data_IF_123524703847
#
_entry.id   IF_123524703847
#
_cell.length_a   1.000
_cell.length_b   1.000
_cell.length_c   1.000
_cell.angle_alpha   90.00
_cell.angle_beta   90.00
_cell.angle_gamma   90.00
#
_symmetry.space_group_name_H-M   'P 1'
#
loop_
_entity.id
_entity.type
_entity.pdbx_description
1 polymer ?
#
# COMPACT_ATOMS: atom_id res chain seq x y z
N UNK A 1 -21.27 -10.85 -10.05
CA UNK A 1 -20.62 -11.94 -10.09
C UNK A 1 -19.52 -12.44 -9.79
N UNK A 2 -18.15 -11.60 -10.45
CA UNK A 2 -16.66 -12.26 -10.59
C UNK A 2 -16.23 -11.92 -8.49
N UNK A 3 -16.98 -11.19 -8.26
CA UNK A 3 -16.34 -11.05 -6.71
C UNK A 3 -17.32 -11.98 -5.72
N UNK A 4 -18.37 -12.60 -6.37
CA UNK A 4 -19.04 -13.13 -4.99
C UNK A 4 -18.42 -15.10 -5.49
N UNK A 5 -18.25 -14.87 -6.95
CA UNK A 5 -17.14 -15.94 -7.28
C UNK A 5 -15.62 -16.34 -6.18
N UNK A 6 -15.46 -15.22 -6.22
CA UNK A 6 -13.77 -14.91 -5.47
C UNK A 6 -14.82 -15.31 -3.49
N UNK A 7 -15.18 -14.76 -3.29
CA UNK A 7 -15.73 -15.35 -2.10
C UNK A 7 -16.03 -16.28 -1.85
N UNK A 8 -16.45 -17.27 -2.78
CA UNK A 8 -17.25 -18.13 -2.26
C UNK A 8 -15.69 -19.50 -2.62
N UNK A 9 -15.20 -18.95 -3.51
CA UNK A 9 -13.95 -19.74 -3.85
C UNK A 9 -12.81 -19.88 -2.27
N UNK A 10 -12.68 -18.56 -2.09
CA UNK A 10 -11.88 -18.31 -0.76
C UNK A 10 -10.18 -18.63 -0.89
N UNK A 11 -9.82 -18.26 -0.17
CA UNK A 11 -8.11 -18.58 0.11
C UNK A 11 -7.68 -19.29 0.68
N UNK A 12 -6.44 -20.38 0.70
CA UNK A 12 -6.44 -21.76 1.81
C UNK A 12 -5.24 -20.56 2.38
N UNK A 13 -5.46 -21.28 3.68
CA UNK A 13 -4.61 -20.98 4.47
C UNK A 13 -3.56 -22.17 5.47
N UNK A 14 -2.34 -22.17 5.61
CA UNK A 14 -1.66 -23.00 5.84
C UNK A 14 -1.65 -22.83 7.74
N UNK A 15 -3.08 -23.31 8.38
CA UNK A 15 -3.41 -23.01 9.75
C UNK A 15 -1.99 -23.69 10.55
N UNK A 16 -1.42 -24.94 10.27
CA UNK A 16 -0.15 -25.30 11.16
C UNK A 16 0.86 -24.71 10.97
N UNK A 17 1.16 -23.87 9.94
CA UNK A 17 3.02 -23.25 9.31
C UNK A 17 1.87 -21.84 10.76
N UNK A 18 0.84 -21.18 10.53
CA UNK A 18 0.64 -20.27 11.38
C UNK A 18 1.00 -20.58 12.93
N UNK A 19 0.73 -21.82 13.32
CA UNK A 19 0.75 -22.65 14.89
C UNK A 19 2.18 -22.24 15.25
N UNK A 20 3.07 -23.05 14.67
CA UNK A 20 4.81 -23.18 14.30
C UNK A 20 4.91 -21.74 14.67
N UNK A 21 4.26 -20.59 13.88
CA UNK A 21 4.85 -19.24 14.00
C UNK A 21 3.87 -18.64 15.33
N UNK A 22 2.86 -18.81 15.57
CA UNK A 22 2.36 -18.53 17.03
C UNK A 22 3.12 -18.30 18.36
N UNK A 23 3.93 -20.13 18.23
CA UNK A 23 4.62 -20.61 19.50
C UNK A 23 5.87 -19.44 19.58
N UNK A 24 6.86 -19.48 17.95
CA UNK A 24 8.01 -19.07 18.38
C UNK A 24 8.04 -17.60 18.34
N UNK A 25 6.92 -16.75 17.96
CA UNK A 25 6.52 -15.49 18.25
C UNK A 25 6.03 -15.10 20.04
N UNK A 26 5.60 -15.68 20.38
CA UNK A 26 4.71 -15.95 21.90
C UNK A 26 6.45 -15.95 22.75
N UNK A 27 7.26 -16.96 22.75
CA UNK A 27 8.65 -16.87 22.94
C UNK A 27 9.50 -15.53 23.23
N UNK A 28 9.60 -15.19 21.90
CA UNK A 28 9.81 -13.65 21.77
C UNK A 28 9.32 -12.76 22.80
N UNK A 29 8.03 -12.54 22.20
CA UNK A 29 7.44 -11.76 23.46
C UNK A 29 7.62 -11.86 24.69
N UNK A 30 7.47 -12.96 25.24
CA UNK A 30 7.81 -13.55 26.73
C UNK A 30 9.67 -13.15 26.86
N UNK A 31 10.25 -13.12 25.69
CA UNK A 31 11.70 -12.00 26.16
C UNK A 31 11.65 -11.08 26.03
N UNK A 32 11.28 -10.17 25.32
CA UNK A 32 11.12 -8.79 25.06
C UNK A 32 10.56 -7.75 26.27
N UNK A 33 9.32 -8.70 26.64
CA UNK A 33 8.95 -8.43 27.82
C UNK A 33 9.38 -7.82 29.48
N UNK A 34 10.44 -8.76 29.51
CA UNK A 34 11.32 -9.27 30.93
C UNK A 34 12.29 -8.58 30.75
N UNK A 35 12.92 -8.03 29.35
CA UNK A 35 13.87 -6.78 29.08
C UNK A 35 13.15 -5.61 29.21
N UNK A 36 11.76 -5.43 28.55
CA UNK A 36 10.89 -4.31 28.88
C UNK A 36 10.97 -4.00 30.66
N UNK A 37 10.42 -4.66 31.45
CA UNK A 37 10.05 -4.33 32.74
C UNK A 37 11.69 -4.27 33.27
N UNK A 38 12.65 -4.99 33.15
CA UNK A 38 14.04 -4.93 33.76
C UNK A 38 14.01 -3.55 33.22
N UNK A 39 14.22 -3.24 31.84
CA UNK A 39 14.75 -1.79 32.09
C UNK A 39 13.96 -0.63 32.35
N UNK A 40 12.33 -0.72 32.62
CA UNK A 40 11.57 -0.06 33.20
C UNK A 40 11.52 -0.11 34.52
N UNK A 41 12.08 -0.81 35.20
CA UNK A 41 12.30 -0.62 36.43
C UNK A 41 11.31 -1.30 37.25
N UNK A 42 10.60 -2.01 36.80
CA UNK A 42 9.23 -3.13 37.32
C UNK A 42 8.03 -2.99 35.93
N UNK A 43 7.14 -3.99 36.59
CA UNK A 43 6.28 -4.17 35.73
C UNK A 43 5.05 -3.39 35.32
N UNK A 44 4.38 -3.46 34.05
CA UNK A 44 3.32 -2.22 33.96
C UNK A 44 2.60 -3.35 32.79
N UNK A 45 1.25 -2.41 32.24
CA UNK A 45 0.66 -3.33 31.21
C UNK A 45 1.42 -2.41 29.91
N UNK A 46 2.15 -3.30 29.53
CA UNK A 46 3.36 -2.70 28.39
C UNK A 46 1.35 -2.57 27.12
N UNK A 47 0.81 -2.96 27.00
CA UNK A 47 0.02 -3.05 26.09
C UNK A 47 -0.88 -1.23 26.20
N UNK A 48 -1.08 -0.87 27.31
CA UNK A 48 -1.63 0.65 27.95
C UNK A 48 -0.60 1.64 27.37
N UNK A 49 -1.44 2.45 26.68
CA UNK A 49 -0.61 3.63 26.23
C UNK A 49 -0.44 4.09 27.47
N UNK A 50 -1.56 4.76 28.51
CA UNK A 50 -1.17 5.38 29.51
C UNK A 50 -0.45 5.11 29.97
N UNK A 51 -0.07 3.66 30.90
CA UNK A 51 0.83 3.22 31.67
C UNK A 51 2.00 3.42 31.02
N UNK A 52 2.79 2.98 30.14
CA UNK A 52 3.86 3.40 29.20
C UNK A 52 4.13 4.61 29.01
N UNK A 53 3.20 5.51 29.00
CA UNK A 53 3.58 7.38 28.60
C UNK A 53 3.92 7.61 30.10
N UNK A 54 3.55 6.95 31.31
CA UNK A 54 3.89 7.18 32.98
C UNK A 54 5.27 6.57 33.31
N UNK A 55 5.30 5.65 32.56
CA UNK A 55 6.62 5.04 32.50
C UNK A 55 7.82 5.63 31.72
N UNK A 56 7.59 5.46 30.69
CA UNK A 56 8.73 6.65 29.78
C UNK A 56 8.56 8.16 30.31
N UNK A 57 7.97 8.92 30.66
CA UNK A 57 8.21 9.86 30.60
C UNK A 57 7.92 10.97 32.05
N UNK A 58 7.67 9.90 33.02
CA UNK A 58 7.52 10.48 34.61
C UNK A 58 8.07 9.40 35.26
N UNK A 59 8.53 8.08 34.93
CA UNK A 59 9.78 7.57 35.95
C UNK A 59 11.04 7.14 35.44
N UNK A 60 10.99 7.18 33.73
CA UNK A 60 12.37 7.10 33.54
C UNK A 60 12.51 9.21 32.93
N UNK A 61 11.72 9.09 33.17
CA UNK A 61 11.78 11.16 32.81
C UNK A 61 12.40 11.39 31.22
N UNK A 62 12.25 10.39 30.12
CA UNK A 62 12.88 10.39 29.05
C UNK A 62 12.10 11.94 28.11
N UNK A 63 13.13 12.39 27.49
CA UNK A 63 12.47 13.63 26.84
C UNK A 63 11.17 13.91 26.25
N UNK A 64 10.61 14.56 26.96
CA UNK A 64 8.45 14.68 26.22
C UNK A 64 8.93 16.00 25.76
N UNK A 65 9.67 17.05 25.35
CA UNK A 65 9.56 18.15 24.71
C UNK A 65 9.07 17.83 23.42
N UNK A 66 7.77 18.20 22.79
CA UNK A 66 7.16 18.40 22.05
C UNK A 66 6.29 17.13 21.57
N UNK A 67 6.34 16.14 22.47
CA UNK A 67 5.44 14.60 22.56
C UNK A 67 4.01 15.63 22.41
N UNK A 68 3.00 14.99 21.60
CA UNK A 68 1.56 15.24 21.64
C UNK A 68 1.03 14.91 23.09
N UNK A 69 0.10 15.38 23.87
CA UNK A 69 -0.98 14.94 24.92
C UNK A 69 -2.36 14.93 24.44
N UNK A 70 -2.35 13.17 24.38
CA UNK A 70 -4.32 13.08 24.03
C UNK A 70 -4.72 13.39 24.93
N UNK A 71 -6.10 12.67 24.97
CA UNK A 71 -7.05 12.93 26.30
C UNK A 71 -6.75 11.72 27.23
N UNK A 72 -5.97 10.53 27.22
CA UNK A 72 -5.80 9.94 28.10
C UNK A 72 -4.35 9.78 28.32
N UNK A 73 -3.45 11.08 28.37
CA UNK A 73 -1.97 10.68 28.50
C UNK A 73 -0.63 11.27 27.52
N UNK A 74 0.25 11.03 27.73
CA UNK A 74 1.18 11.13 26.53
C UNK A 74 0.96 10.31 25.58
N UNK A 75 1.42 10.72 24.36
CA UNK A 75 1.30 10.12 23.01
C UNK A 75 2.19 8.71 23.18
N UNK A 76 2.00 7.57 22.94
CA UNK A 76 3.56 7.08 23.00
C UNK A 76 3.37 6.25 21.05
N UNK A 77 2.64 6.89 20.34
CA UNK A 77 2.86 6.07 18.81
C UNK A 77 4.02 6.47 18.43
N UNK A 78 4.18 5.40 17.31
CA UNK A 78 5.23 4.76 16.52
C UNK A 78 6.35 5.84 16.25
N UNK A 79 5.59 6.92 15.66
CA UNK A 79 6.42 8.36 15.66
C UNK A 79 6.32 8.79 16.44
N UNK A 80 6.74 8.82 18.11
CA UNK A 80 6.80 9.42 19.46
C UNK A 80 8.29 8.57 19.74
N UNK A 81 7.83 7.38 19.55
CA UNK A 81 8.68 6.19 20.10
C UNK A 81 10.36 6.66 19.07
N UNK A 82 10.22 6.27 17.74
CA UNK A 82 11.00 6.65 16.81
C UNK A 82 12.05 8.02 17.49
N UNK A 83 11.71 9.01 17.92
CA UNK A 83 12.54 10.42 18.11
C UNK A 83 13.00 10.24 19.66
N UNK A 84 12.47 9.16 20.41
CA UNK A 84 13.66 8.70 21.51
C UNK A 84 14.20 7.35 20.93
N UNK A 85 14.23 7.03 19.97
CA UNK A 85 15.68 6.25 19.34
C UNK A 85 17.14 6.26 20.27
N UNK A 86 17.74 5.34 20.66
CA UNK A 86 18.73 5.92 21.39
C UNK A 86 19.18 6.52 22.58
N UNK A 87 17.69 6.82 22.78
CA UNK A 87 17.73 7.53 24.71
C UNK A 87 17.85 6.77 25.53
N UNK A 88 16.91 5.58 25.70
CA UNK A 88 16.57 4.49 26.57
C UNK A 88 16.32 2.95 25.68
N UNK A 89 17.46 2.06 26.15
CA UNK A 89 16.52 0.43 25.80
C UNK A 89 15.51 -0.27 25.91
N UNK A 90 14.78 0.35 26.69
CA UNK A 90 12.79 0.36 26.62
C UNK A 90 12.48 0.70 25.62
N UNK A 91 13.11 1.59 24.60
CA UNK A 91 12.34 2.26 23.67
C UNK A 91 12.51 0.76 22.46
N UNK A 92 13.33 0.70 22.39
CA UNK A 92 13.90 -0.17 21.37
C UNK A 92 12.99 -1.23 21.09
N UNK A 93 13.25 -1.90 22.72
CA UNK A 93 12.22 -2.86 23.16
C UNK A 93 10.98 -2.56 22.83
N UNK A 94 10.20 -1.93 23.43
CA UNK A 94 8.90 -1.54 22.83
C UNK A 94 8.55 -1.51 21.66
N UNK A 95 9.51 -0.90 20.94
CA UNK A 95 9.08 -1.09 19.68
C UNK A 95 9.30 -2.21 18.72
N UNK A 96 10.07 -3.00 19.03
CA UNK A 96 10.13 -4.35 18.71
C UNK A 96 9.24 -4.95 18.74
N UNK A 97 8.68 -5.36 20.20
CA UNK A 97 7.53 -5.69 20.82
C UNK A 97 6.19 -5.55 20.27
N UNK A 98 6.04 -4.32 19.70
CA UNK A 98 4.52 -3.84 19.38
C UNK A 98 4.46 -4.28 18.01
N UNK A 99 5.99 -4.34 16.99
CA UNK A 99 5.78 -5.00 15.64
C UNK A 99 5.37 -6.14 15.45
N UNK A 100 6.11 -6.99 16.74
CA UNK A 100 5.77 -8.67 17.14
C UNK A 100 4.29 -8.66 17.02
N UNK A 101 3.91 -8.25 18.68
CA UNK A 101 2.49 -8.61 19.22
C UNK A 101 1.48 -8.04 18.18
N UNK A 102 1.72 -6.62 17.20
CA UNK A 102 0.89 -6.60 16.38
C UNK A 102 0.19 -7.74 14.99
N UNK A 103 1.54 -8.18 14.64
CA UNK A 103 1.64 -9.22 13.89
C UNK A 103 1.08 -10.31 14.08
N UNK A 104 1.39 -10.89 15.49
CA UNK A 104 1.01 -11.79 15.85
C UNK A 104 -0.36 -11.81 16.08
N UNK A 105 -1.20 -10.78 16.89
CA UNK A 105 -2.18 -10.37 17.57
C UNK A 105 -2.92 -10.66 16.05
N UNK A 106 -2.99 -9.92 15.00
CA UNK A 106 -3.67 -9.42 13.92
C UNK A 106 -3.95 -10.30 13.03
N UNK A 107 -2.44 -10.95 12.50
CA UNK A 107 -2.61 -11.99 11.70
C UNK A 107 -2.44 -13.74 11.60
N UNK A 108 -1.76 -13.71 12.85
CA UNK A 108 -1.13 -15.61 13.48
C UNK A 108 -2.40 -16.00 14.38
N UNK A 109 -2.58 -15.14 15.05
CA UNK A 109 -3.34 -15.67 16.07
C UNK A 109 -5.28 -15.57 15.61
N UNK A 110 -5.45 -14.26 14.82
CA UNK A 110 -6.76 -14.10 14.14
C UNK A 110 -7.06 -15.10 12.92
N UNK A 111 -6.47 -14.87 11.97
CA UNK A 111 -6.69 -15.72 10.59
C UNK A 111 -7.27 -16.97 11.11
N UNK A 112 -6.43 -18.06 11.75
CA UNK A 112 -6.73 -19.50 11.85
C UNK A 112 -8.53 -19.45 12.46
N UNK A 113 -8.69 -18.33 13.01
CA UNK A 113 -10.52 -18.65 13.49
C UNK A 113 -11.31 -17.82 12.91
N UNK A 114 -10.76 -17.51 11.25
CA UNK A 114 -11.55 -17.03 10.87
C UNK A 114 -11.71 -17.89 9.45
N UNK A 115 -10.88 -18.80 9.59
CA UNK A 115 -11.08 -20.46 8.57
C UNK A 115 -12.17 -21.36 8.76
N UNK A 116 -12.99 -21.19 7.52
CA UNK A 116 -14.09 -21.53 7.23
C UNK A 116 -14.10 -23.17 8.15
N UNK A 117 -14.73 -23.92 8.89
CA UNK A 117 -14.65 -25.37 9.30
C UNK A 117 -15.32 -26.29 8.11
N UNK A 118 -16.12 -25.80 6.92
CA UNK A 118 -16.86 -26.32 6.07
C UNK A 118 -15.65 -26.24 5.18
N UNK A 119 -15.02 -25.57 4.48
CA UNK A 119 -14.38 -25.59 3.26
C UNK A 119 -12.67 -25.81 3.77
N UNK A 120 -12.18 -25.38 4.69
CA UNK A 120 -10.96 -25.18 5.33
C UNK A 120 -10.65 -23.61 4.65
N UNK A 121 -11.01 -23.10 3.92
CA UNK A 121 -10.28 -21.93 3.17
C UNK A 121 -11.06 -20.48 4.11
N UNK A 122 -10.40 -19.44 4.06
CA UNK A 122 -10.74 -18.26 4.15
C UNK A 122 -11.86 -17.57 3.24
N UNK A 123 -12.81 -16.99 3.57
CA UNK A 123 -14.17 -15.94 2.76
C UNK A 123 -13.83 -14.74 2.87
N UNK A 124 -13.21 -13.87 2.64
CA UNK A 124 -13.20 -12.45 2.83
C UNK A 124 -14.31 -12.04 1.81
N UNK A 125 -15.03 -10.96 2.59
CA UNK A 125 -16.11 -9.62 1.71
C UNK A 125 -15.51 -8.77 1.33
N UNK A 126 -15.39 -8.97 0.29
CA UNK A 126 -15.66 -7.53 -1.19
C UNK A 126 -16.15 -6.72 -1.15
N UNK A 127 -15.97 -5.81 -0.56
CA UNK A 127 -16.96 -4.09 -0.67
C UNK A 127 -16.61 -3.51 -1.70
N UNK A 128 -17.84 -3.35 -2.63
CA UNK A 128 -17.67 -2.70 -3.79
C UNK A 128 -17.80 -0.83 -3.31
N UNK A 129 -18.42 -0.75 -2.49
CA UNK A 129 -19.10 0.81 -2.31
C UNK A 129 -18.75 1.41 -0.99
N UNK A 130 -17.45 1.06 -0.45
CA UNK A 130 -17.05 1.52 0.77
C UNK A 130 -16.14 2.84 0.35
N UNK A 131 -14.71 2.43 -0.28
CA UNK A 131 -14.09 3.46 -0.96
C UNK A 131 -14.44 4.58 -2.11
N UNK A 132 -14.40 5.90 -1.60
CA UNK A 132 -14.81 6.67 -2.30
C UNK A 132 -14.05 6.97 -3.40
N UNK A 133 -12.91 6.34 -4.05
CA UNK A 133 -12.12 6.14 -4.96
C UNK A 133 -12.29 5.51 -6.07
N UNK A 134 -13.34 4.39 -5.66
CA UNK A 134 -14.60 3.07 -6.64
C UNK A 134 -13.01 1.65 -6.15
N UNK A 135 -12.39 1.77 -5.21
CA UNK A 135 -11.28 0.30 -4.73
C UNK A 135 -12.14 -0.42 -4.42
N UNK A 136 -12.12 -1.29 -4.21
CA UNK A 136 -12.25 -2.71 -3.38
C UNK A 136 -12.08 -2.13 -1.59
N UNK A 137 -12.44 -2.70 -0.93
CA UNK A 137 -12.08 -3.20 0.50
C UNK A 137 -12.52 -4.53 1.11
N UNK A 138 -11.66 -5.29 1.74
CA UNK A 138 -11.90 -6.41 2.12
C UNK A 138 -12.12 -6.05 3.83
N UNK A 139 -12.89 -7.41 4.10
CA UNK A 139 -13.47 -7.42 5.82
C UNK A 139 -13.95 -8.75 5.41
N UNK A 140 -13.89 -9.24 6.85
CA UNK A 140 -14.40 -10.67 7.62
C UNK A 140 -13.42 -11.70 6.91
N UNK A 141 -12.31 -11.93 7.10
CA UNK A 141 -11.17 -11.04 7.60
C UNK A 141 -10.86 -10.39 6.35
N UNK A 142 -9.67 -9.09 6.54
CA UNK A 142 -9.24 -8.06 5.48
C UNK A 142 -7.87 -8.43 5.04
N UNK A 143 -8.07 -9.30 4.27
CA UNK A 143 -6.67 -9.32 2.88
C UNK A 143 -6.33 -8.75 2.21
N UNK A 144 -6.33 -7.54 2.34
CA UNK A 144 -5.66 -6.54 1.35
C UNK A 144 -4.63 -5.97 2.26
N UNK A 145 -5.06 -5.71 3.49
CA UNK A 145 -3.64 -5.52 4.13
C UNK A 145 -2.60 -6.66 5.16
N UNK A 146 -2.59 -7.13 4.15
CA UNK A 146 -1.48 -8.81 4.41
C UNK A 146 -0.16 -7.87 4.40
N UNK A 147 0.62 -7.77 5.28
CA UNK A 147 2.05 -7.50 5.87
C UNK A 147 2.81 -7.79 4.46
N UNK A 148 4.18 -6.99 4.06
CA UNK A 148 4.83 -7.14 2.90
C UNK A 148 6.25 -6.67 3.50
N UNK A 149 6.15 -5.42 4.20
CA UNK A 149 7.39 -4.41 3.95
C UNK A 149 8.82 -4.83 5.18
N UNK A 150 8.14 -6.12 6.23
CA UNK A 150 9.02 -6.25 7.11
C UNK A 150 9.54 -8.43 6.96
N UNK A 151 10.32 -8.63 7.19
CA UNK A 151 10.59 -10.03 7.43
C UNK A 151 9.59 -11.09 7.81
N UNK A 152 8.61 -10.20 9.00
CA UNK A 152 8.04 -10.79 9.72
C UNK A 152 6.49 -11.21 9.10
N UNK A 153 6.28 -9.98 8.24
CA UNK A 153 4.77 -9.79 7.32
C UNK A 153 5.28 -11.22 6.52
N UNK A 154 6.32 -10.73 5.49
CA UNK A 154 6.90 -11.74 4.35
C UNK A 154 6.39 -13.20 5.08
N UNK A 155 6.78 -13.28 6.17
CA UNK A 155 6.54 -14.56 7.04
C UNK A 155 4.91 -15.39 7.01
N UNK A 156 3.99 -14.34 7.46
CA UNK A 156 3.00 -14.40 7.79
C UNK A 156 2.25 -14.56 5.76
N UNK A 157 3.03 -13.83 4.81
CA UNK A 157 2.39 -14.17 3.52
C UNK A 157 2.66 -15.95 3.29
N UNK A 158 3.44 -16.41 3.57
CA UNK A 158 3.83 -17.86 3.49
C UNK A 158 2.55 -18.73 3.66
N UNK A 159 2.46 -18.59 4.85
CA UNK A 159 0.98 -19.25 5.04
C UNK A 159 -0.57 -19.26 4.08
N UNK A 160 0.00 -17.94 3.37
CA UNK A 160 -1.09 -17.91 2.22
C UNK A 160 -0.47 -19.01 1.26
N UNK A 161 -1.14 -19.91 1.07
CA UNK A 161 -0.64 -20.81 -0.08
C UNK A 161 -1.58 -21.46 -0.74
N UNK A 162 -0.97 -22.54 -2.13
CA UNK A 162 -2.03 -22.88 -2.93
C UNK A 162 -1.92 -24.25 -2.68
N UNK A 163 -3.61 -25.14 -2.52
CA UNK A 163 -3.88 -26.11 -2.02
C UNK A 163 -3.40 -27.33 -3.27
N UNK A 164 -2.62 -28.60 -2.30
CA UNK A 164 -2.20 -29.37 -2.88
C UNK A 164 -2.53 -29.66 -4.77
N UNK A 165 -1.42 -29.84 -5.36
CA UNK A 165 -1.47 -29.93 -6.96
C UNK A 165 -1.88 -28.50 -7.69
N UNK A 166 -2.43 -27.49 -7.22
CA UNK A 166 -1.82 -25.75 -7.51
C UNK A 166 -0.89 -24.99 -7.26
N UNK A 167 -0.93 -23.46 -8.02
CA UNK A 167 -0.21 -22.52 -7.04
C UNK A 167 -0.57 -21.69 -7.55
N UNK A 168 -0.14 -20.48 -7.17
CA UNK A 168 0.00 -19.48 -6.61
C UNK A 168 0.19 -18.60 -8.19
N UNK A 169 -0.81 -17.79 -8.78
CA UNK A 169 -0.05 -16.88 -9.51
C UNK A 169 -0.36 -15.44 -9.59
N UNK A 170 0.21 -14.43 -9.31
CA UNK A 170 0.14 -13.23 -8.97
C UNK A 170 0.42 -12.42 -10.19
N UNK A 171 -0.25 -11.35 -10.56
CA UNK A 171 -0.33 -10.13 -11.58
C UNK A 171 -1.05 -8.94 -10.87
N UNK A 172 0.72 -8.30 -10.78
CA UNK A 172 0.47 -6.80 -10.22
C UNK A 172 0.90 -5.78 -12.08
N UNK A 173 -0.15 -4.47 -12.03
CA UNK A 173 0.35 -3.92 -12.62
C UNK A 173 1.60 -3.27 -12.02
N UNK A 174 2.29 -2.77 -13.01
CA UNK A 174 3.40 -1.86 -13.04
C UNK A 174 3.25 -0.72 -12.84
N UNK A 175 3.48 -0.05 -12.13
CA UNK A 175 3.39 1.64 -11.65
C UNK A 175 2.06 2.30 -12.59
N UNK A 176 0.80 2.00 -12.63
CA UNK A 176 -0.24 1.99 -12.94
C UNK A 176 -0.79 3.61 -13.02
N UNK A 177 -0.47 3.57 -11.55
CA UNK A 177 -0.81 5.35 -11.55
C UNK A 177 -0.05 6.09 -12.46
N UNK A 178 1.38 6.18 -11.75
CA UNK A 178 2.02 6.97 -12.99
C UNK A 178 1.91 6.83 -14.54
N UNK A 179 1.19 5.24 -15.09
CA UNK A 179 1.29 5.24 -16.66
C UNK A 179 -0.16 6.27 -16.83
N UNK A 180 -1.38 6.11 -15.67
CA UNK A 180 -2.40 7.34 -15.80
C UNK A 180 -2.27 8.41 -15.59
N UNK A 181 -1.05 9.13 -14.90
CA UNK A 181 -0.37 10.30 -14.96
C UNK A 181 -0.28 10.71 -16.22
N UNK A 182 0.77 9.58 -16.93
CA UNK A 182 1.28 10.08 -18.31
C UNK A 182 0.48 10.27 -19.37
N UNK A 183 -0.70 9.18 -19.42
CA UNK A 183 -1.45 9.37 -20.09
C UNK A 183 -3.13 10.24 -20.11
N UNK A 184 -3.08 10.98 -18.58
CA UNK A 184 -4.06 12.34 -18.32
C UNK A 184 -3.19 13.69 -18.59
N UNK A 185 -2.12 13.96 -18.19
CA UNK A 185 -1.44 14.88 -18.55
C UNK A 185 -1.07 14.94 -19.91
N UNK A 186 -0.96 13.80 -20.65
CA UNK A 186 -0.34 14.43 -22.07
C UNK A 186 0.82 14.68 -21.97
N UNK A 187 1.62 14.71 -21.12
CA UNK A 187 2.78 14.99 -20.94
C UNK A 187 3.98 14.24 -21.84
N UNK A 188 4.55 15.15 -23.03
CA UNK A 188 5.40 14.46 -24.12
C UNK A 188 6.40 13.48 -23.03
N UNK A 189 7.28 14.46 -22.23
CA UNK A 189 8.41 13.96 -21.75
C UNK A 189 8.50 12.22 -20.66
N UNK A 190 7.26 12.59 -19.74
CA UNK A 190 6.45 11.61 -19.35
C UNK A 190 6.14 10.25 -19.92
N UNK A 191 5.59 10.65 -21.06
CA UNK A 191 4.88 9.46 -22.17
C UNK A 191 6.05 8.76 -22.37
N UNK A 192 7.25 9.45 -22.98
CA UNK A 192 8.64 9.02 -23.81
C UNK A 192 9.38 8.30 -22.59
N UNK A 193 9.38 8.23 -21.45
CA UNK A 193 10.49 7.60 -20.08
C UNK A 193 9.55 6.44 -19.97
N UNK A 194 8.47 6.05 -20.28
CA UNK A 194 7.61 4.60 -20.16
C UNK A 194 7.61 4.03 -21.53
N UNK A 195 7.69 4.73 -22.67
CA UNK A 195 7.90 4.36 -23.94
C UNK A 195 9.22 3.49 -24.44
N UNK A 196 9.95 4.15 -24.26
CA UNK A 196 11.79 4.03 -24.15
C UNK A 196 12.05 2.55 -23.08
N UNK A 197 11.01 2.45 -21.53
CA UNK A 197 11.17 1.29 -21.37
C UNK A 197 12.16 1.53 -19.77
N UNK A 198 12.34 3.10 -19.96
CA UNK A 198 13.13 3.82 -18.51
C UNK A 198 12.53 3.27 -17.29
N UNK A 199 13.62 3.28 -16.15
CA UNK A 199 13.07 3.07 -14.60
C UNK A 199 13.06 4.63 -14.52
N UNK A 200 11.72 5.29 -14.68
CA UNK A 200 11.14 6.64 -14.42
C UNK A 200 11.38 6.47 -13.03
N UNK A 201 12.17 5.91 -11.90
CA UNK A 201 12.22 6.38 -10.12
C UNK A 201 13.71 6.63 -10.56
N UNK A 202 14.22 5.46 -11.13
CA UNK A 202 15.81 6.10 -11.27
C UNK A 202 16.16 7.02 -12.32
N UNK A 203 15.50 7.68 -13.32
CA UNK A 203 15.32 8.51 -13.96
C UNK A 203 15.11 9.74 -13.38
N UNK A 204 14.07 9.94 -12.39
CA UNK A 204 13.64 11.01 -11.60
C UNK A 204 14.62 11.50 -10.54
N UNK A 205 15.03 10.51 -9.80
CA UNK A 205 16.39 10.11 -8.67
C UNK A 205 17.68 11.24 -9.40
N UNK A 206 18.28 10.52 -10.53
CA UNK A 206 19.30 11.17 -11.49
C UNK A 206 19.08 12.62 -11.76
N UNK A 207 18.23 13.13 -12.37
CA UNK A 207 17.55 14.34 -12.76
C UNK A 207 17.51 15.49 -11.31
N UNK A 208 16.68 14.81 -10.26
CA UNK A 208 17.09 15.91 -9.11
C UNK A 208 18.26 15.66 -8.45
N UNK A 209 18.76 15.11 -8.57
CA UNK A 209 20.90 14.89 -7.80
C UNK A 209 21.47 15.34 -8.63
N UNK A 210 21.23 15.83 -9.97
CA UNK A 210 22.05 16.40 -10.61
C UNK A 210 23.33 15.63 -11.35
N UNK A 211 23.04 14.19 -11.35
CA UNK A 211 23.58 13.39 -11.93
C UNK A 211 23.17 12.98 -13.13
N UNK A 212 24.78 12.67 -14.28
CA UNK A 212 24.53 12.07 -15.43
C UNK A 212 23.49 10.90 -15.72
N UNK A 213 23.40 10.68 -16.83
CA UNK A 213 21.80 9.26 -17.16
C UNK A 213 23.14 8.45 -17.31
N UNK A 214 24.46 8.87 -17.44
CA UNK A 214 25.44 7.40 -17.41
C UNK A 214 25.78 6.97 -15.79
N UNK A 215 25.54 7.38 -15.16
CA UNK A 215 25.64 6.95 -13.57
C UNK A 215 24.62 6.24 -12.93
N UNK A 216 25.29 5.48 -12.51
CA UNK A 216 24.79 3.84 -12.06
C UNK A 216 23.64 4.89 -10.57
N UNK A 217 22.36 4.22 -10.51
CA UNK A 217 21.75 5.00 -9.82
C UNK A 217 21.69 3.67 -8.78
N UNK A 218 22.16 4.19 -7.25
CA UNK A 218 22.01 2.99 -5.99
C UNK A 218 20.37 2.64 -5.81
N UNK A 219 20.38 1.77 -4.91
CA UNK A 219 19.06 1.66 -4.09
C UNK A 219 18.31 2.54 -3.46
N UNK A 220 19.20 3.51 -2.90
CA UNK A 220 18.64 4.29 -1.85
C UNK A 220 18.31 5.63 -3.00
N UNK A 221 19.17 5.81 -4.16
CA UNK A 221 18.44 6.57 -4.55
C UNK A 221 17.86 6.18 -5.76
N UNK A 222 17.31 5.44 -6.14
CA UNK A 222 16.16 5.08 -6.90
C UNK A 222 14.95 5.09 -5.99
N UNK A 223 14.69 4.76 -4.31
CA UNK A 223 13.78 5.00 -3.47
C UNK A 223 13.84 6.52 -3.30
N UNK A 224 14.48 7.56 -3.39
CA UNK A 224 14.35 8.99 -3.03
C UNK A 224 13.99 9.63 -4.64
N UNK A 225 13.95 8.62 -5.40
CA UNK A 225 13.23 8.98 -7.04
C UNK A 225 11.71 8.38 -6.91
N UNK A 226 11.02 7.43 -6.26
CA UNK A 226 10.00 6.37 -6.38
C UNK A 226 9.39 7.44 -5.11
N UNK A 227 10.17 7.76 -3.76
CA UNK A 227 9.54 8.83 -3.07
C UNK A 227 8.69 9.93 -3.69
N UNK A 228 9.53 10.90 -4.19
CA UNK A 228 9.36 11.75 -5.26
C UNK A 228 7.96 11.61 -6.06
N UNK A 229 7.98 11.20 -6.80
CA UNK A 229 6.64 10.53 -7.95
C UNK A 229 5.99 10.20 -7.01
N UNK A 230 5.46 9.65 -6.30
CA UNK A 230 4.53 9.20 -5.77
C UNK A 230 3.72 10.04 -4.77
N UNK A 231 4.89 11.18 -4.20
CA UNK A 231 4.29 12.43 -3.36
C UNK A 231 4.12 13.32 -4.23
N UNK A 232 3.86 13.45 -5.29
CA UNK A 232 3.66 14.35 -6.47
C UNK A 232 2.60 14.02 -7.01
N UNK A 233 2.30 12.54 -7.38
CA UNK A 233 1.41 12.07 -7.58
C UNK A 233 -0.05 12.51 -6.76
N UNK A 234 0.44 11.83 -5.35
CA UNK A 234 -0.21 12.49 -4.17
C UNK A 234 -0.31 13.65 -3.47
N UNK A 235 0.00 15.05 -4.22
CA UNK A 235 -0.08 16.20 -3.91
C UNK A 235 0.67 16.28 -2.72
N UNK A 236 1.57 15.93 -2.52
CA UNK A 236 2.55 15.87 -1.34
C UNK A 236 2.90 17.81 -1.14
N UNK A 237 3.09 17.92 0.11
CA UNK A 237 3.52 19.37 0.03
C UNK A 237 5.47 19.31 0.54
N UNK A 238 6.05 20.16 -0.09
CA UNK A 238 7.22 20.44 0.67
C UNK A 238 7.69 20.38 1.83
N UNK A 239 6.55 20.63 2.79
CA UNK A 239 7.06 20.60 4.00
C UNK A 239 7.05 18.91 4.26
N UNK A 240 5.92 18.22 3.76
CA UNK A 240 6.05 16.68 3.67
C UNK A 240 6.92 15.73 3.59
N UNK A 241 7.49 16.40 2.25
CA UNK A 241 8.51 15.72 1.55
C UNK A 241 9.67 15.54 2.56
N UNK A 242 9.65 17.10 2.91
CA UNK A 242 11.10 17.61 3.38
C UNK A 242 11.36 16.23 4.78
N UNK A 243 9.66 16.19 5.45
CA UNK A 243 9.81 15.40 6.49
C UNK A 243 10.13 13.73 6.46
N UNK A 244 9.75 13.13 5.20
CA UNK A 244 9.51 11.72 4.30
C UNK A 244 11.10 11.56 4.14
N UNK A 245 11.97 12.28 3.44
CA UNK A 245 13.32 12.39 2.81
C UNK A 245 13.91 12.89 4.08
N UNK A 246 13.26 13.73 5.17
CA UNK A 246 14.49 14.10 5.97
C UNK A 246 15.23 15.17 5.46
N UNK A 247 15.35 15.66 4.55
CA UNK A 247 16.05 16.89 3.95
C UNK A 247 15.73 18.34 4.23
N UNK A 248 16.31 19.38 4.12
CA UNK A 248 15.93 20.68 4.88
C UNK A 248 14.28 21.04 3.43
N UNK A 249 13.50 21.93 3.82
CA UNK A 249 12.07 22.38 3.31
C UNK A 249 12.58 23.20 2.20
N UNK A 250 13.72 23.86 2.08
CA UNK A 250 14.31 24.36 0.52
C UNK A 250 14.71 23.40 -0.46
N UNK A 251 15.13 22.44 -0.13
CA UNK A 251 15.47 21.15 -1.26
C UNK A 251 14.81 20.65 -1.67
N UNK A 252 13.48 20.06 -0.51
CA UNK A 252 12.11 19.51 -1.01
C UNK A 252 11.74 20.09 -1.85
N UNK A 253 11.20 21.78 -1.66
CA UNK A 253 10.55 23.10 -2.73
C UNK A 253 11.52 22.65 -4.18
N UNK A 254 12.91 22.62 -4.15
CA UNK A 254 13.78 22.74 -5.39
C UNK A 254 13.42 21.26 -6.04
N UNK A 255 13.22 20.45 -4.81
CA UNK A 255 13.03 18.89 -5.95
C UNK A 255 11.91 18.66 -7.01
N UNK A 256 10.27 19.40 -6.21
CA UNK A 256 9.32 19.62 -6.68
C UNK A 256 9.34 20.56 -8.05
N UNK A 257 9.78 21.80 -7.94
CA UNK A 257 10.36 22.44 -9.57
C UNK A 257 11.35 21.88 -10.21
N UNK A 258 11.75 21.17 -9.63
CA UNK A 258 12.86 20.52 -10.95
C UNK A 258 11.65 19.33 -11.85
N UNK A 259 10.94 18.70 -10.98
CA UNK A 259 10.00 17.65 -11.30
C UNK A 259 8.95 18.56 -12.24
N UNK A 260 8.48 19.47 -11.98
CA UNK A 260 7.65 20.20 -12.78
C UNK A 260 7.80 21.20 -13.94
N UNK A 261 9.22 21.36 -13.83
CA UNK A 261 9.71 22.29 -14.79
C UNK A 261 10.56 20.82 -15.95
N UNK A 262 10.53 19.83 -15.41
CA UNK A 262 10.91 18.68 -16.66
C UNK A 262 9.26 18.18 -17.39
N UNK A 263 8.38 18.17 -16.40
CA UNK A 263 6.93 17.72 -16.45
C UNK A 263 6.04 18.70 -16.80
N UNK A 264 5.93 19.91 -17.52
CA UNK A 264 5.40 21.06 -17.49
C UNK A 264 3.34 20.88 -17.49
N UNK A 265 2.98 19.93 -18.42
CA UNK A 265 1.57 19.28 -18.47
C UNK A 265 1.23 18.42 -17.52
N UNK A 266 1.81 17.77 -16.52
CA UNK A 266 1.54 17.28 -15.45
C UNK A 266 1.07 18.33 -13.78
N UNK A 267 1.94 19.71 -14.72
CA UNK A 267 1.81 20.67 -13.71
C UNK A 267 0.19 21.09 -14.03
N UNK A 268 0.44 21.54 -14.99
CA UNK A 268 -0.90 21.68 -16.05
C UNK A 268 -2.11 21.03 -15.14
N UNK A 269 -2.13 19.69 -15.31
CA UNK A 269 -3.20 18.75 -15.43
C UNK A 269 -3.54 18.55 -13.93
N UNK A 270 -3.23 18.60 -13.16
CA UNK A 270 -3.14 19.31 -11.49
C UNK A 270 -3.85 20.03 -11.34
N UNK A 271 -3.76 21.46 -11.79
CA UNK A 271 -3.91 23.06 -11.70
C UNK A 271 -5.49 22.87 -12.49
N UNK A 272 -5.90 22.08 -13.72
CA UNK A 272 -6.96 21.89 -14.02
C UNK A 272 -7.91 21.35 -13.13
N UNK A 273 -7.47 20.06 -12.52
CA UNK A 273 -8.39 19.25 -11.65
C UNK A 273 -8.44 20.31 -10.18
N UNK A 274 -7.80 21.10 -10.01
CA UNK A 274 -8.18 22.30 -9.15
C UNK A 274 -8.92 23.22 -9.35
N UNK A 275 -8.88 23.41 -10.29
CA UNK A 275 -10.02 24.57 -10.60
C UNK A 275 -11.53 23.88 -11.20
N UNK A 276 -11.40 22.43 -11.69
CA UNK A 276 -12.25 21.95 -11.81
C UNK A 276 -13.09 21.64 -10.50
N UNK A 277 -12.37 21.88 -9.06
CA UNK A 277 -12.72 21.08 -8.46
C UNK A 277 -13.65 22.44 -7.55
N UNK A 278 -12.85 23.63 -7.50
CA UNK A 278 -13.41 24.65 -7.20
C UNK A 278 -14.55 25.30 -7.42
N UNK A 279 -14.67 25.00 -9.09
CA UNK A 279 -15.61 25.56 -10.10
C UNK A 279 -17.25 24.61 -10.26
N UNK A 280 -16.80 23.33 -9.89
CA UNK A 280 -17.95 22.20 -10.20
C UNK A 280 -18.51 21.53 -9.02
N UNK A 281 -17.43 21.24 -7.81
CA UNK A 281 -17.39 21.01 -6.79
C UNK A 281 -17.13 19.33 -6.99
N UNK A 282 -16.61 19.08 -8.54
CA UNK A 282 -16.35 17.34 -8.64
C UNK A 282 -15.37 17.13 -9.51
N UNK A 283 -14.24 15.63 -9.37
CA UNK A 283 -14.08 15.24 -10.37
C UNK A 283 -14.36 13.83 -10.43
N UNK A 284 -13.43 13.47 -12.03
CA UNK A 284 -13.88 11.77 -12.56
C UNK A 284 -12.28 11.11 -12.45
N UNK A 285 -13.17 9.82 -13.04
CA UNK A 285 -11.86 9.26 -13.29
C UNK A 285 -12.00 8.93 -14.80
N UNK A 286 -11.26 8.49 -15.53
CA UNK A 286 -11.04 8.13 -16.99
C UNK A 286 -12.49 7.27 -17.57
N UNK A 287 -13.07 6.46 -16.87
CA UNK A 287 -14.43 6.39 -17.32
C UNK A 287 -15.56 6.62 -16.60
N UNK A 288 -15.42 8.17 -16.53
CA UNK A 288 -16.15 9.09 -15.35
C UNK A 288 -16.88 8.49 -14.12
N UNK A 289 -16.56 7.62 -13.66
CA UNK A 289 -16.87 7.61 -11.89
C UNK A 289 -16.73 9.22 -11.38
N UNK A 290 -17.65 9.57 -10.69
CA UNK A 290 -17.41 10.90 -9.85
C UNK A 290 -17.07 10.86 -8.57
N UNK A 291 -16.21 11.67 -7.80
CA UNK A 291 -16.16 11.98 -6.75
C UNK A 291 -16.42 13.03 -6.41
N UNK A 292 -17.48 13.35 -5.74
CA UNK A 292 -18.06 14.88 -5.43
C UNK A 292 -17.27 15.39 -4.21
N UNK A 293 -17.72 16.76 -3.69
CA UNK A 293 -16.51 17.48 -2.76
C UNK A 293 -17.70 18.63 -2.13
N UNK A 294 -17.82 18.85 -1.23
CA UNK A 294 -18.93 19.84 -0.49
C UNK A 294 -18.34 21.23 -0.85
N UNK A 295 -18.83 22.15 -0.96
CA UNK A 295 -18.48 23.37 -0.94
C UNK A 295 -18.12 24.48 0.27
N UNK A 296 -18.13 23.28 1.58
CA UNK A 296 -17.20 23.72 2.67
C UNK A 296 -16.00 23.10 2.63
N UNK A 297 -15.72 21.98 2.04
CA UNK A 297 -14.23 20.98 1.94
C UNK A 297 -13.53 21.38 1.18
N UNK A 298 -14.47 22.04 -0.20
CA UNK A 298 -13.28 23.00 -1.08
C UNK A 298 -12.42 23.93 -0.74
N UNK A 299 -13.50 24.88 0.25
CA UNK A 299 -13.08 26.02 0.16
C UNK A 299 -12.22 26.66 1.74
N UNK A 300 -12.50 25.33 2.16
CA UNK A 300 -11.55 24.88 3.91
C UNK A 300 -12.04 26.38 4.48
N UNK A 301 -13.48 26.76 4.44
CA UNK A 301 -13.85 27.82 5.02
C UNK A 301 -14.14 27.88 6.66
N UNK A 302 -13.27 26.73 7.42
CA UNK A 302 -13.11 26.55 8.87
C UNK A 302 -11.54 26.50 9.41
N UNK A 303 -10.91 26.46 8.39
CA UNK A 303 -9.45 26.08 8.25
C UNK A 303 -8.56 24.97 9.10
N UNK A 304 -9.64 23.64 8.98
CA UNK A 304 -9.58 22.42 9.94
C UNK A 304 -8.84 21.37 8.92
N UNK A 305 -7.40 21.19 9.37
CA UNK A 305 -6.52 20.01 8.82
C UNK A 305 -7.25 19.05 7.85
N UNK A 306 -9.00 18.52 8.12
CA UNK A 306 -9.74 17.98 7.41
C UNK A 306 -9.65 17.99 6.07
N UNK A 307 -10.19 19.46 5.80
CA UNK A 307 -10.58 20.21 4.87
C UNK A 307 -9.50 20.23 3.41
N UNK A 308 -8.12 20.27 4.19
CA UNK A 308 -6.75 20.31 3.08
C UNK A 308 -6.26 18.67 2.83
N UNK A 309 -6.69 17.57 3.56
CA UNK A 309 -7.02 16.08 3.75
C UNK A 309 -7.87 15.88 2.18
N UNK A 310 -9.10 16.28 2.56
CA UNK A 310 -10.24 15.98 1.65
C UNK A 310 -9.84 16.63 0.25
N UNK A 311 -9.27 17.67 -0.03
CA UNK A 311 -8.75 18.56 -1.21
C UNK A 311 -7.88 17.50 -1.85
N UNK A 312 -7.02 17.24 -1.28
CA UNK A 312 -5.85 16.43 -1.78
C UNK A 312 -6.02 14.73 -2.35
N UNK A 313 -7.27 14.01 -1.31
CA UNK A 313 -7.83 13.14 -1.48
C UNK A 313 -8.77 12.90 -3.26
N UNK A 314 -9.25 13.89 -3.36
CA UNK A 314 -10.05 14.76 -4.42
C UNK A 314 -8.82 15.05 -5.68
N UNK A 315 -7.81 15.00 -5.87
CA UNK A 315 -7.42 15.97 -6.23
C UNK A 315 -6.56 14.30 -7.27
N UNK A 316 -6.54 13.76 -5.95
CA UNK A 316 -6.07 11.42 -6.20
C UNK A 316 -6.37 10.75 -7.32
N UNK A 317 -8.41 11.32 -6.58
CA UNK A 317 -8.81 10.43 -7.33
C UNK A 317 -9.27 9.87 -8.77
N UNK A 318 -8.62 11.10 -9.27
CA UNK A 318 -9.22 10.45 -10.55
C UNK A 318 -8.37 9.73 -11.31
N UNK A 319 -6.43 9.55 -10.64
CA UNK A 319 -5.29 8.35 -11.19
C UNK A 319 -6.17 7.33 -10.26
N UNK A 320 -6.39 7.10 -8.79
CA UNK A 320 -6.72 6.05 -8.13
C UNK A 320 -7.88 5.69 -8.65
N UNK A 321 -9.07 6.06 -9.06
CA UNK A 321 -9.99 5.56 -9.32
C UNK A 321 -10.16 5.31 -10.60
N UNK A 322 -8.89 5.37 -11.60
CA UNK A 322 -9.13 4.94 -12.85
C UNK A 322 -7.90 3.64 -12.91
N UNK A 323 -7.00 3.70 -12.09
CA UNK A 323 -6.98 2.35 -11.76
C UNK A 323 -7.92 1.49 -11.53
N UNK A 324 -8.61 1.42 -10.47
CA UNK A 324 -9.51 0.73 -9.79
C UNK A 324 -10.52 0.48 -10.91
N UNK A 325 -11.23 1.07 -11.62
CA UNK A 325 -11.96 1.00 -12.72
C UNK A 325 -11.36 -0.53 -13.75
N UNK A 326 -10.02 0.00 -14.10
CA UNK A 326 -9.30 -0.50 -15.54
C UNK A 326 -8.82 -2.02 -14.67
N UNK A 327 -9.14 -2.27 -13.40
CA UNK A 327 -8.29 -3.49 -12.69
C UNK A 327 -9.81 -3.81 -12.91
N UNK A 328 -11.03 -3.76 -12.22
CA UNK A 328 -12.39 -4.01 -12.43
C UNK A 328 -12.56 -4.62 -13.43
N UNK A 329 -12.32 -3.73 -14.89
CA UNK A 329 -12.71 -4.02 -16.07
C UNK A 329 -11.61 -5.54 -16.63
N UNK A 330 -10.26 -5.43 -16.35
CA UNK A 330 -9.43 -6.64 -16.38
C UNK A 330 -10.19 -7.89 -15.35
N UNK A 331 -10.76 -7.88 -14.35
CA UNK A 331 -11.30 -9.02 -13.54
C UNK A 331 -12.66 -9.87 -14.14
N UNK A 332 -13.82 -8.82 -15.03
CA UNK A 332 -14.53 -8.89 -15.38
C UNK A 332 -14.10 -9.48 -17.13
N UNK A 333 -13.06 -9.39 -17.62
CA UNK A 333 -12.83 -10.01 -19.23
C UNK A 333 -11.74 -11.79 -18.98
N UNK A 334 -11.54 -11.25 -17.89
CA UNK A 334 -10.76 -12.76 -17.48
C UNK A 334 -11.58 -13.62 -16.77
N UNK A 335 -12.01 -13.33 -16.07
CA UNK A 335 -13.79 -14.51 -15.98
C UNK A 335 -14.28 -14.46 -16.89
N UNK A 336 -14.71 -14.09 -17.99
CA UNK A 336 -15.43 -13.92 -18.99
C UNK A 336 -14.38 -15.30 -20.11
N UNK A 337 -13.46 -15.24 -20.32
CA UNK A 337 -12.00 -15.75 -20.77
C UNK A 337 -12.36 -17.21 -20.23
N UNK A 338 -12.24 -17.21 -18.67
CA UNK A 338 -11.73 -18.98 -18.28
C UNK A 338 -13.19 -19.09 -18.26
N UNK A 339 -14.37 -18.55 -18.06
CA UNK A 339 -15.93 -19.86 -18.34
C UNK A 339 -16.01 -19.77 -19.75
N UNK A 340 -15.42 -19.13 -20.71
CA UNK A 340 -15.62 -19.52 -22.25
C UNK A 340 -14.94 -21.02 -22.69
N UNK A 341 -13.45 -20.37 -21.86
CA UNK A 341 -12.74 -21.86 -22.37
C UNK A 341 -12.65 -22.58 -21.65
N UNK A 342 -13.40 -23.01 -20.05
CA UNK A 342 -13.93 -23.79 -19.35
C UNK A 342 -12.48 -24.32 -18.48
N UNK A 343 -11.42 -23.00 -18.50
CA UNK A 343 -10.19 -23.33 -17.44
C UNK A 343 -10.29 -23.55 -15.97
N UNK A 344 -9.54 -24.40 -15.38
CA UNK A 344 -9.74 -24.86 -14.11
C UNK A 344 -9.46 -24.03 -13.01
N UNK A 345 -8.84 -23.22 -13.92
CA UNK A 345 -7.85 -22.06 -13.07
C UNK A 345 -8.98 -20.94 -12.52
N UNK A 346 -8.63 -20.28 -11.16
CA UNK A 346 -9.85 -19.36 -10.61
C UNK A 346 -8.85 -18.29 -9.79
N UNK A 347 -9.66 -16.92 -10.10
CA UNK A 347 -8.97 -15.90 -9.28
C UNK A 347 -9.64 -16.00 -8.21
N UNK A 348 -8.72 -15.86 -6.62
CA UNK A 348 -9.16 -16.07 -5.20
C UNK A 348 -9.02 -14.35 -4.75
N UNK A 349 -8.38 -13.49 -5.12
CA UNK A 349 -8.19 -12.01 -4.40
C UNK A 349 -8.33 -11.42 -5.68
N UNK A 350 -8.46 -9.77 -4.89
CA UNK A 350 -7.79 -8.73 -5.59
C UNK A 350 -7.20 -7.93 -4.24
N UNK A 351 -5.98 -7.09 -4.64
CA UNK A 351 -5.39 -6.32 -3.40
C UNK A 351 -4.74 -5.23 -4.59
N UNK A 352 -5.93 -4.00 -4.46
CA UNK A 352 -5.33 -2.73 -5.07
C UNK A 352 -4.69 -2.94 -6.62
N UNK A 353 -3.86 -3.04 -7.03
CA UNK A 353 -3.56 -3.30 -8.30
C UNK A 353 -3.06 -4.80 -8.61
N UNK A 354 -2.79 -5.84 -7.42
CA UNK A 354 -2.39 -7.48 -7.76
C UNK A 354 -3.99 -7.60 -8.31
N UNK A 355 -3.82 -9.23 -8.60
CA UNK A 355 -4.66 -9.84 -8.80
C UNK A 355 -3.99 -11.47 -8.63
N UNK A 356 -4.85 -12.03 -7.57
CA UNK A 356 -3.87 -13.28 -7.58
C UNK A 356 -5.22 -14.37 -7.62
N UNK A 357 -4.20 -15.45 -8.07
CA UNK A 357 -5.20 -17.04 -8.87
C UNK A 357 -4.28 -18.12 -8.31
N UNK A 358 -5.55 -19.20 -8.23
CA UNK A 358 -5.26 -20.36 -7.63
C UNK A 358 -5.13 -21.24 -9.00
N UNK A 359 -3.99 -21.69 -9.54
CA UNK A 359 -4.05 -22.48 -10.74
C UNK A 359 -3.07 -23.87 -10.89
N UNK A 360 -4.03 -24.89 -11.63
CA UNK A 360 -3.73 -26.37 -11.56
C UNK A 360 -2.14 -26.15 -12.21
N UNK A 361 -0.95 -27.01 -11.54
CA UNK A 361 0.52 -27.04 -11.86
C UNK A 361 0.40 -27.40 -13.48
N UNK A 362 -0.47 -28.18 -14.32
CA UNK A 362 -0.26 -28.33 -15.59
C UNK A 362 -0.45 -26.88 -16.77
N UNK A 363 -1.31 -26.11 -15.46
CA UNK A 363 -1.92 -24.94 -16.96
C UNK A 363 -1.39 -23.49 -16.35
N UNK A 364 -0.25 -23.46 -15.74
CA UNK A 364 0.58 -22.32 -15.28
C UNK A 364 0.86 -21.65 -16.34
N UNK A 365 1.57 -21.79 -17.12
CA UNK A 365 2.20 -21.32 -18.59
C UNK A 365 0.87 -20.59 -19.19
N UNK A 366 -0.09 -21.56 -19.61
CA UNK A 366 -1.25 -20.94 -20.37
C UNK A 366 -1.93 -19.66 -19.23
N UNK A 367 -2.12 -19.83 -18.01
CA UNK A 367 -2.41 -18.75 -16.87
C UNK A 367 -2.13 -17.57 -17.23
N UNK A 368 -0.64 -17.60 -16.84
CA UNK A 368 0.45 -16.25 -17.26
C UNK A 368 -0.08 -15.41 -18.21
N UNK A 369 0.34 -16.37 -19.65
CA UNK A 369 0.25 -15.85 -20.87
C UNK A 369 -0.85 -14.79 -21.00
N UNK A 370 -2.67 -15.67 -20.36
CA UNK A 370 -3.86 -15.22 -20.64
C UNK A 370 -3.94 -14.36 -19.62
N UNK A 371 -3.86 -14.23 -18.32
CA UNK A 371 -3.97 -13.15 -17.45
C UNK A 371 -2.78 -12.16 -17.76
N UNK A 372 -1.67 -12.12 -18.43
CA UNK A 372 -0.74 -11.06 -19.18
C UNK A 372 -1.77 -10.10 -19.94
N UNK A 373 -2.56 -11.32 -21.08
CA UNK A 373 -2.98 -10.86 -22.19
C UNK A 373 -3.88 -9.71 -21.71
N UNK A 374 -4.73 -10.37 -20.90
CA UNK A 374 -6.37 -9.50 -20.76
C UNK A 374 -5.94 -8.05 -19.59
N UNK A 375 -4.63 -8.76 -19.18
CA UNK A 375 -4.65 -7.19 -18.03
C UNK A 375 -3.98 -6.25 -18.92
N UNK A 376 -2.68 -6.08 -19.27
CA UNK A 376 -2.32 -5.29 -20.25
C UNK A 376 -2.70 -4.59 -21.27
N UNK A 377 -4.27 -5.37 -21.99
CA UNK A 377 -5.01 -4.89 -23.20
C UNK A 377 -6.52 -4.51 -22.98
N UNK A 378 -6.38 -4.74 -21.66
CA UNK A 378 -8.10 -4.10 -20.90
C UNK A 378 -8.06 -2.45 -21.22
N UNK A 379 -7.55 -1.68 -21.55
CA UNK A 379 -7.77 -0.29 -22.33
C UNK A 379 -6.69 0.19 -23.22
N UNK A 380 -6.98 1.27 -24.05
CA UNK A 380 -5.85 2.01 -24.68
C UNK A 380 -5.30 2.51 -24.03
N UNK A 381 -4.38 2.98 -23.70
CA UNK A 381 -3.82 4.03 -23.35
C UNK A 381 -2.74 5.31 -23.81
N UNK A 382 -2.21 5.89 -23.93
CA UNK A 382 -1.30 6.64 -24.39
C UNK A 382 0.57 6.40 -24.30
N UNK A 383 0.49 5.35 -23.16
CA UNK A 383 1.53 4.60 -22.90
C UNK A 383 0.82 3.02 -22.03
N UNK A 384 2.17 1.84 -22.85
CA UNK A 384 1.42 0.70 -22.46
C UNK A 384 1.13 0.25 -20.80
N UNK A 385 0.05 -0.55 -20.53
CA UNK A 385 0.05 -1.19 -19.78
C UNK A 385 0.96 -2.47 -19.59
N UNK A 386 1.54 -2.78 -18.41
CA UNK A 386 2.94 -3.62 -18.16
C UNK A 386 2.28 -4.49 -16.85
N UNK A 387 2.55 -5.75 -17.39
CA UNK A 387 1.86 -6.61 -16.04
C UNK A 387 3.39 -7.49 -15.62
N UNK A 388 3.78 -7.51 -14.28
CA UNK A 388 4.32 -8.11 -13.56
C UNK A 388 4.27 -9.68 -13.03
N UNK A 389 3.87 -10.56 -13.62
CA UNK A 389 3.58 -11.95 -13.59
C UNK A 389 4.34 -12.95 -12.31
N UNK A 390 4.14 -12.82 -10.96
CA UNK A 390 5.21 -14.10 -10.31
C UNK A 390 4.24 -15.11 -10.25
N UNK A 391 4.75 -16.52 -9.69
CA UNK A 391 4.11 -18.00 -9.56
C UNK A 391 5.12 -18.41 -8.12
N UNK A 392 4.53 -19.01 -7.08
CA UNK A 392 4.75 -19.70 -6.07
C UNK A 392 3.94 -20.46 -5.47
N UNK A 393 4.39 -21.52 -4.81
CA UNK A 393 3.88 -22.18 -3.61
C UNK A 393 3.16 -21.28 -2.47
N UNK A 394 3.73 -20.48 -2.78
CA UNK A 394 2.55 -19.03 -1.39
C UNK A 394 3.02 -18.04 -2.11
N UNK A 395 1.66 -17.10 -0.97
CA UNK A 395 1.85 -15.67 -1.44
C UNK A 395 2.99 -14.95 -1.87
N UNK A 396 4.18 -15.21 -0.86
CA UNK A 396 5.52 -14.47 -0.86
C UNK A 396 6.23 -14.83 -1.75
N UNK A 397 6.24 -16.18 -2.33
CA UNK A 397 7.02 -16.77 -3.37
C UNK A 397 6.33 -16.38 -4.89
N UNK A 398 5.26 -15.73 -4.44
CA UNK A 398 4.59 -15.18 -5.95
C UNK A 398 4.22 -13.58 -6.00
N UNK A 399 5.32 -13.03 -5.54
CA UNK A 399 5.41 -11.82 -5.52
C UNK A 399 6.92 -11.06 -5.75
#
# INVERSE_FOLDING_TARGET
>A
PVLAKMEYTGVYLDVPFLREMADHLSAQLATLERAIYESAGGEFNINSPKQLGEVLFERLGLPSKGVKKTKTGYSTNHSVLEKLHGVHPVVEYMLEYRSIHKIQSTYVDALPREVSPITGRLHTRLNQTIAATGRLSSSQPNLQNIPIQTALGREVRKAFAAEGGKVLVSADYSQIELRLLAHLSEDEAFIESFRSGEDIHARTAAEILGLPSTFSISKEERRLGKTINFGIVYGMSAFRLSRELEIPISEATHYIEQYFARYPRVKQYFASLEQQLDSVGEVRTLFGRRRLVSEIDVRGRDGSRDSGFVRRASLNAPLQGSAADIIKLAMIRIDKRLMAAGDPFQMILQVHDELLFEVPEENVELAVDLIREEMEHVVELLVPLEVSVAKGRNWEEAH
#
